data_IF_880135401305
#
_entry.id   IF_880135401305
#
_cell.length_a   1.000
_cell.length_b   1.000
_cell.length_c   1.000
_cell.angle_alpha   90.00
_cell.angle_beta   90.00
_cell.angle_gamma   90.00
#
_symmetry.space_group_name_H-M   'P 1'
#
loop_
_entity.id
_entity.type
_entity.pdbx_description
1 polymer ?
#
# COMPACT_ATOMS: atom_id res chain seq x y z
N UNK A 1 4.59 28.73 -3.90
CA UNK A 1 4.72 27.13 -3.71
C UNK A 1 5.19 26.69 -1.99
N UNK A 2 4.26 26.09 -1.56
CA UNK A 2 5.17 26.19 -0.17
C UNK A 2 5.20 24.98 0.01
N UNK A 3 4.73 23.18 -0.56
CA UNK A 3 4.97 22.55 -0.65
C UNK A 3 5.66 21.71 -1.61
N UNK A 4 7.04 21.49 -1.90
CA UNK A 4 7.27 20.59 -3.49
C UNK A 4 7.10 18.52 -2.99
N UNK A 5 6.33 17.51 -3.28
CA UNK A 5 5.98 16.65 -3.17
C UNK A 5 7.15 15.59 -4.36
N UNK A 6 7.79 15.28 -3.72
CA UNK A 6 8.93 14.24 -4.43
C UNK A 6 8.60 12.77 -4.79
N UNK A 7 7.96 12.22 -5.92
CA UNK A 7 7.06 11.40 -6.42
C UNK A 7 5.31 11.31 -5.95
N UNK A 8 4.74 10.65 -6.81
CA UNK A 8 3.22 11.02 -7.46
C UNK A 8 2.84 9.91 -7.49
N UNK A 9 3.30 9.05 -6.76
CA UNK A 9 2.68 7.73 -5.77
C UNK A 9 1.63 7.87 -5.31
N UNK A 10 0.72 6.59 -4.83
CA UNK A 10 -0.41 7.13 -4.04
C UNK A 10 0.23 7.74 -3.05
N UNK A 11 1.12 7.38 -2.02
CA UNK A 11 1.35 8.75 -0.77
C UNK A 11 1.60 10.00 -1.11
N UNK A 12 2.56 10.06 -1.94
CA UNK A 12 2.79 11.61 -2.78
C UNK A 12 1.59 12.09 -3.07
N UNK A 13 0.50 11.53 -3.84
CA UNK A 13 -0.95 12.68 -4.19
C UNK A 13 -1.55 12.76 -3.00
N UNK A 14 -2.19 11.51 -1.85
CA UNK A 14 -2.75 11.65 -0.97
C UNK A 14 -2.77 12.79 0.32
N UNK A 15 -0.66 13.26 0.54
CA UNK A 15 -0.49 14.23 1.12
C UNK A 15 -0.56 15.38 0.28
N UNK A 16 -0.64 15.54 -1.23
CA UNK A 16 -0.84 16.75 -1.98
C UNK A 16 -1.88 17.29 -1.53
N UNK A 17 -2.97 16.19 -1.70
CA UNK A 17 -4.37 16.73 -1.84
C UNK A 17 -4.77 16.95 -0.66
N UNK A 18 -4.36 16.53 -0.06
CA UNK A 18 -4.96 16.93 1.94
C UNK A 18 -4.16 18.15 1.65
N UNK A 19 -2.81 18.19 2.04
CA UNK A 19 -2.16 19.78 2.08
C UNK A 19 -2.98 20.70 1.36
N UNK A 20 -2.84 20.56 0.02
CA UNK A 20 -3.73 21.47 -0.75
C UNK A 20 -4.92 21.68 -0.46
N UNK A 21 -5.96 21.20 0.48
CA UNK A 21 -7.11 21.26 1.49
C UNK A 21 -7.23 22.05 2.52
N UNK A 22 -5.67 22.14 2.50
CA UNK A 22 -5.33 22.80 4.39
C UNK A 22 -5.09 24.07 3.46
N UNK A 23 -5.06 24.96 2.55
CA UNK A 23 -4.97 25.67 2.01
C UNK A 23 -3.36 25.77 1.35
N UNK A 24 -2.40 25.22 1.36
CA UNK A 24 -1.12 25.07 0.92
C UNK A 24 -1.13 25.19 -0.57
N UNK A 25 0.06 25.95 -1.35
CA UNK A 25 0.27 25.72 -2.79
C UNK A 25 1.23 24.64 -3.24
N UNK A 26 0.68 23.16 -3.19
CA UNK A 26 1.58 22.35 -3.38
C UNK A 26 1.67 21.81 -5.09
N UNK A 27 2.91 21.63 -5.22
CA UNK A 27 3.68 20.85 -6.19
C UNK A 27 4.28 19.55 -6.00
N UNK A 28 3.68 18.68 -7.39
CA UNK A 28 4.31 17.04 -7.04
C UNK A 28 5.05 16.99 -8.65
N UNK A 29 6.19 16.52 -8.44
CA UNK A 29 6.91 16.43 -9.54
C UNK A 29 7.28 14.98 -9.37
N UNK A 30 6.93 14.11 -10.92
CA UNK A 30 6.72 12.57 -10.92
C UNK A 30 7.10 12.85 -12.26
N UNK A 31 7.96 11.85 -12.91
CA UNK A 31 7.56 11.80 -14.45
C UNK A 31 5.71 10.63 -14.96
N UNK A 32 5.92 10.35 -13.99
CA UNK A 32 3.98 9.27 -13.99
C UNK A 32 3.06 9.33 -13.16
N UNK A 33 2.91 10.57 -12.66
CA UNK A 33 1.66 10.97 -11.32
C UNK A 33 0.33 9.97 -11.43
N UNK A 34 -0.02 9.60 -10.64
CA UNK A 34 -0.43 7.78 -10.50
C UNK A 34 0.21 6.48 -10.26
N UNK A 35 1.23 6.59 -11.05
CA UNK A 35 2.22 5.06 -11.36
C UNK A 35 2.45 4.93 -10.08
N UNK A 36 3.86 3.84 -10.36
CA UNK A 36 4.57 3.20 -9.15
C UNK A 36 3.79 1.93 -8.56
N UNK A 37 4.29 1.22 -7.43
CA UNK A 37 3.80 0.14 -7.08
C UNK A 37 2.20 -0.20 -6.70
N UNK A 38 1.57 1.20 -6.76
CA UNK A 38 0.16 1.22 -6.69
C UNK A 38 -0.60 0.37 -7.75
N UNK A 39 0.06 0.65 -9.12
CA UNK A 39 -0.63 -0.21 -10.22
C UNK A 39 -0.89 -1.57 -10.07
N UNK A 40 0.45 -2.08 -9.43
CA UNK A 40 0.46 -3.72 -9.23
C UNK A 40 -0.05 -4.12 -8.26
N UNK A 41 -0.85 -3.15 -7.06
CA UNK A 41 -0.73 -3.66 -5.42
C UNK A 41 -2.29 -4.40 -5.69
N UNK A 42 -2.69 -5.31 -5.03
CA UNK A 42 -3.96 -5.85 -4.84
C UNK A 42 -5.23 -5.18 -4.35
N UNK A 43 -4.62 -3.65 -3.68
CA UNK A 43 -5.30 -2.50 -3.05
C UNK A 43 -6.10 -3.75 -1.71
N UNK A 44 -5.74 -4.39 -0.84
CA UNK A 44 -6.23 -4.93 0.07
C UNK A 44 -5.52 -3.97 1.33
N UNK A 45 -7.33 -3.60 2.01
CA UNK A 45 -7.16 -2.83 3.00
C UNK A 45 -7.09 -4.47 4.51
N UNK A 46 -6.50 -4.18 4.83
CA UNK A 46 -6.08 -5.72 5.78
C UNK A 46 -5.37 -5.54 6.55
N UNK A 47 -5.65 -4.60 7.78
CA UNK A 47 -4.43 -4.02 8.98
C UNK A 47 -4.69 -5.50 9.85
N UNK A 48 -5.67 -6.37 9.85
CA UNK A 48 -6.19 -7.19 10.89
C UNK A 48 -5.32 -8.08 10.50
N UNK A 49 -5.72 -9.16 9.31
CA UNK A 49 -5.46 -10.56 9.03
C UNK A 49 -4.06 -10.36 8.13
N UNK A 50 -3.31 -9.09 7.91
CA UNK A 50 -1.91 -9.00 7.36
C UNK A 50 -1.22 -8.72 9.15
N UNK A 51 -1.84 -8.73 10.21
CA UNK A 51 -0.54 -8.10 10.82
C UNK A 51 0.01 -9.10 11.58
N UNK A 52 1.39 -8.94 11.92
CA UNK A 52 2.85 -9.82 12.59
C UNK A 52 2.56 -9.80 13.77
N UNK A 53 3.76 -10.15 14.41
CA UNK A 53 3.99 -10.44 16.02
C UNK A 53 5.27 -9.20 16.13
N UNK A 54 4.71 -8.39 16.94
CA UNK A 54 5.60 -6.97 17.13
C UNK A 54 5.34 -5.93 15.96
N UNK A 55 4.14 -5.82 15.23
CA UNK A 55 3.74 -4.93 14.24
C UNK A 55 2.96 -3.70 15.25
N UNK A 56 2.21 -4.28 16.71
CA UNK A 56 1.40 -3.60 17.21
C UNK A 56 1.49 -1.77 16.33
N UNK A 57 2.35 -1.16 16.88
CA UNK A 57 2.25 0.20 16.57
C UNK A 57 1.58 0.22 14.64
N UNK A 58 1.68 -0.57 14.15
CA UNK A 58 1.67 -0.55 12.50
C UNK A 58 0.24 -1.09 11.96
N UNK A 59 -0.22 -2.18 13.46
CA UNK A 59 -1.67 -2.50 13.68
C UNK A 59 -2.59 -1.16 13.98
N UNK A 60 -1.92 -0.27 14.73
CA UNK A 60 -2.87 1.25 15.48
C UNK A 60 -3.07 1.76 14.10
N UNK A 61 -2.04 1.83 13.71
CA UNK A 61 -1.91 2.87 12.44
C UNK A 61 -2.88 2.55 11.29
N UNK A 62 -2.66 1.46 10.80
CA UNK A 62 -3.49 0.36 10.05
C UNK A 62 -4.55 0.68 10.38
N UNK A 63 -5.67 0.06 11.21
CA UNK A 63 -6.73 0.48 11.83
C UNK A 63 -7.36 2.29 11.57
N UNK A 64 -6.26 2.82 12.18
CA UNK A 64 -6.58 4.04 11.80
C UNK A 64 -6.99 4.49 10.36
N UNK A 65 -5.94 3.89 9.73
CA UNK A 65 -6.45 4.46 8.09
C UNK A 65 -7.72 3.58 8.29
N UNK A 66 -7.53 2.29 8.03
CA UNK A 66 -8.78 1.68 7.95
C UNK A 66 -10.35 2.29 8.12
N UNK A 67 -10.40 2.89 8.84
CA UNK A 67 -11.61 3.83 9.49
C UNK A 67 -11.89 4.85 9.17
N UNK A 68 -10.80 5.02 8.35
CA UNK A 68 -11.03 6.54 7.17
C UNK A 68 -11.51 6.12 5.76
N UNK A 69 -10.88 4.91 5.37
CA UNK A 69 -11.39 4.52 4.33
C UNK A 69 -12.54 4.76 3.28
N UNK A 70 -13.47 4.63 4.06
CA UNK A 70 -14.70 4.49 3.17
C UNK A 70 -14.77 6.00 3.12
N UNK A 71 -14.55 7.05 3.89
CA UNK A 71 -15.29 8.22 3.88
C UNK A 71 -13.86 9.06 2.93
N UNK A 72 -12.67 8.52 3.04
CA UNK A 72 -11.52 9.27 2.10
C UNK A 72 -11.80 8.71 0.44
N UNK A 73 -12.63 7.31 0.26
CA UNK A 73 -12.72 7.04 -1.39
C UNK A 73 -14.43 7.91 -1.38
N UNK A 74 -15.18 7.66 -0.39
CA UNK A 74 -16.47 8.77 -0.97
C UNK A 74 -16.37 9.90 -1.06
N UNK A 75 -15.15 10.76 -0.48
CA UNK A 75 -14.72 12.08 -0.89
C UNK A 75 -13.98 12.37 -2.19
N UNK A 76 -13.67 11.58 -2.57
CA UNK A 76 -12.43 11.21 -3.91
C UNK A 76 -13.87 11.00 -5.08
N UNK A 77 -14.41 10.22 -4.38
CA UNK A 77 -15.79 9.68 -5.82
C UNK A 77 -16.46 10.71 -5.98
N UNK A 78 -17.09 11.97 -4.47
CA UNK A 78 -17.82 12.75 -4.76
C UNK A 78 -17.13 13.74 -5.69
N UNK A 79 -16.04 14.38 -5.57
CA UNK A 79 -15.36 14.97 -6.16
C UNK A 79 -14.98 15.01 -7.72
N UNK A 80 -14.45 13.91 -7.77
CA UNK A 80 -13.84 13.76 -9.42
C UNK A 80 -14.69 12.85 -10.34
N UNK A 81 -15.67 12.18 -9.48
CA UNK A 81 -16.93 11.42 -10.41
C UNK A 81 -15.86 10.12 -10.45
N UNK A 82 -15.47 10.10 -10.44
CA UNK A 82 -14.11 8.73 -10.67
C UNK A 82 -14.67 7.57 -9.76
N UNK A 83 -14.82 6.10 -9.78
CA UNK A 83 -15.28 5.34 -8.96
C UNK A 83 -13.75 4.82 -8.12
N UNK A 84 -13.44 4.44 -7.08
CA UNK A 84 -12.16 4.08 -6.93
C UNK A 84 -12.02 2.26 -6.74
N UNK A 85 -13.18 1.74 -6.62
CA UNK A 85 -13.16 0.51 -6.66
C UNK A 85 -13.62 0.10 -4.76
N UNK A 86 -13.64 1.19 -3.89
CA UNK A 86 -13.77 1.12 -2.44
C UNK A 86 -15.19 -0.97 -2.30
N UNK A 87 -14.71 -1.54 -1.66
CA UNK A 87 -15.64 -2.52 -1.48
C UNK A 87 -15.38 -3.33 -0.11
N UNK A 88 -16.69 -2.91 0.88
CA UNK A 88 -16.78 -3.53 2.19
C UNK A 88 -17.00 -4.57 2.50
N UNK A 89 -16.42 -5.59 1.53
CA UNK A 89 -16.66 -7.25 1.48
C UNK A 89 -15.92 -7.97 2.75
N UNK A 90 -15.22 -7.38 3.40
CA UNK A 90 -14.36 -8.35 4.32
C UNK A 90 -13.33 -9.47 3.85
N UNK A 91 -12.57 -10.01 4.79
CA UNK A 91 -11.58 -10.98 4.53
C UNK A 91 -11.86 -12.65 4.86
N UNK A 92 -11.75 -13.38 4.03
CA UNK A 92 -11.46 -14.80 4.85
C UNK A 92 -10.01 -15.56 4.95
N UNK A 93 -9.47 -15.30 5.84
CA UNK A 93 -8.15 -16.33 5.67
C UNK A 93 -8.18 -17.47 5.93
N UNK A 94 -7.39 -18.45 5.32
CA UNK A 94 -8.32 -19.83 5.47
C UNK A 94 -6.81 -20.84 4.82
N UNK A 95 -7.26 -22.13 5.76
CA UNK A 95 -6.01 -23.40 5.98
C UNK A 95 -6.59 -24.50 5.15
N UNK A 96 -5.64 -24.99 4.50
CA UNK A 96 -5.96 -25.85 3.44
C UNK A 96 -5.15 -27.35 4.26
N UNK A 97 -4.60 -27.41 5.36
CA UNK A 97 -3.52 -28.65 5.64
C UNK A 97 -3.40 -28.43 7.10
N UNK A 98 -3.15 -29.28 8.23
CA UNK A 98 -3.41 -29.16 9.82
C UNK A 98 -2.41 -28.26 10.50
N UNK A 99 -0.81 -27.60 9.45
CA UNK A 99 -0.08 -26.38 10.15
C UNK A 99 -0.73 -25.23 9.78
N UNK A 100 -1.33 -25.18 8.54
CA UNK A 100 -1.61 -23.82 8.17
C UNK A 100 -2.56 -23.18 9.10
N UNK A 101 -3.64 -24.38 9.70
CA UNK A 101 -4.61 -24.42 10.55
C UNK A 101 -4.33 -24.00 11.80
N UNK A 102 -3.61 -24.66 12.39
CA UNK A 102 -2.57 -24.01 13.86
C UNK A 102 -2.03 -22.91 13.48
N UNK A 103 -1.24 -22.41 12.74
CA UNK A 103 -1.12 -20.93 12.22
C UNK A 103 -2.03 -19.89 12.41
N UNK A 104 -3.04 -20.43 11.69
CA UNK A 104 -3.92 -19.52 12.07
C UNK A 104 -4.76 -19.57 13.14
N UNK A 105 -4.65 -20.58 13.46
CA UNK A 105 -5.65 -20.65 15.29
C UNK A 105 -4.55 -19.93 16.53
N UNK A 106 -3.44 -19.47 16.20
CA UNK A 106 -2.36 -18.98 17.08
C UNK A 106 -2.61 -17.28 16.76
N UNK A 107 -2.68 -17.03 15.23
CA UNK A 107 -2.96 -15.57 14.91
C UNK A 107 -4.64 -14.97 15.26
N UNK A 108 -5.76 -15.88 15.61
CA UNK A 108 -6.74 -15.92 15.93
C UNK A 108 -6.79 -15.54 17.78
N UNK A 109 -5.82 -16.02 18.01
CA UNK A 109 -5.55 -15.78 20.01
C UNK A 109 -5.04 -14.83 20.18
N UNK A 110 -3.97 -14.39 18.97
CA UNK A 110 -3.31 -12.89 19.08
C UNK A 110 -4.33 -12.02 18.95
N UNK A 111 -5.47 -12.28 17.90
CA UNK A 111 -6.29 -11.16 17.91
C UNK A 111 -7.32 -11.08 18.82
N UNK A 112 -7.64 -11.94 19.66
CA UNK A 112 -8.61 -12.01 20.81
C UNK A 112 -7.69 -11.30 21.63
N UNK A 113 -6.78 -11.39 22.12
CA UNK A 113 -5.66 -10.87 23.06
C UNK A 113 -5.34 -9.19 22.57
N UNK A 114 -5.40 -8.77 21.31
CA UNK A 114 -5.35 -7.62 20.99
C UNK A 114 -7.39 -6.57 21.03
N UNK A 115 -8.04 -7.62 21.23
CA UNK A 115 -9.38 -7.25 21.34
C UNK A 115 -9.96 -6.76 19.76
N UNK A 116 -9.34 -7.35 19.22
CA UNK A 116 -9.59 -7.35 17.47
C UNK A 116 -10.87 -8.28 17.41
N UNK A 117 -11.85 -7.79 16.49
CA UNK A 117 -12.82 -8.50 15.70
C UNK A 117 -12.57 -9.28 14.84
N UNK A 118 -12.49 -10.71 14.89
CA UNK A 118 -12.13 -11.79 14.30
C UNK A 118 -12.78 -13.02 14.42
N UNK A 119 -13.12 -13.79 13.83
CA UNK A 119 -14.04 -14.76 13.95
C UNK A 119 -13.65 -16.27 12.93
N UNK A 120 -13.40 -17.42 14.20
CA UNK A 120 -13.03 -18.65 13.47
C UNK A 120 -14.12 -19.21 13.05
N UNK A 121 -14.02 -19.87 11.72
CA UNK A 121 -14.75 -20.74 10.89
C UNK A 121 -14.36 -22.10 10.75
N UNK A 122 -15.46 -23.51 10.48
CA UNK A 122 -14.56 -24.25 10.31
C UNK A 122 -14.74 -24.47 8.54
N UNK A 123 -14.09 -25.77 8.03
CA UNK A 123 -14.00 -25.62 6.57
C UNK A 123 -15.02 -25.64 5.78
N UNK A 124 -16.75 -25.97 6.60
CA UNK A 124 -17.49 -26.20 5.73
C UNK A 124 -18.55 -24.94 5.84
N UNK A 125 -18.18 -24.02 6.71
CA UNK A 125 -18.68 -22.69 7.04
C UNK A 125 -18.05 -21.80 6.02
N UNK A 126 -16.60 -22.22 5.75
CA UNK A 126 -15.63 -21.21 4.90
C UNK A 126 -16.71 -21.46 3.47
N UNK A 127 -16.57 -22.81 3.19
CA UNK A 127 -17.27 -23.03 1.88
C UNK A 127 -18.19 -23.05 1.18
N UNK A 128 -19.10 -22.59 2.26
CA UNK A 128 -20.95 -22.14 2.43
C UNK A 128 -20.49 -20.52 1.92
N UNK A 129 -19.96 -19.62 2.55
CA UNK A 129 -18.77 -18.23 2.74
C UNK A 129 -18.63 -18.07 0.84
N UNK A 130 -17.52 -19.05 0.66
CA UNK A 130 -17.28 -19.07 -0.56
C UNK A 130 -17.08 -20.77 -1.20
N UNK A 131 -18.12 -20.87 -2.07
CA UNK A 131 -18.66 -21.97 -2.46
C UNK A 131 -17.15 -22.33 -3.51
N UNK A 132 -16.27 -21.76 -3.90
CA UNK A 132 -15.41 -22.08 -5.00
C UNK A 132 -14.20 -22.47 -4.24
N UNK A 133 -14.32 -22.39 -2.69
CA UNK A 133 -12.60 -22.80 -2.18
C UNK A 133 -12.72 -25.05 -2.30
N UNK A 134 -11.45 -24.99 -2.15
CA UNK A 134 -11.29 -26.49 -2.23
C UNK A 134 -11.65 -26.86 -0.94
N UNK A 135 -12.54 -28.32 -1.53
CA UNK A 135 -12.69 -29.21 -0.64
C UNK A 135 -12.16 -29.22 0.77
N UNK A 136 -10.48 -29.32 0.67
CA UNK A 136 -9.42 -29.98 1.58
C UNK A 136 -9.08 -28.46 2.05
N UNK A 137 -10.12 -27.43 2.48
CA UNK A 137 -9.96 -26.13 3.29
C UNK A 137 -10.39 -26.97 4.46
N UNK A 138 -9.68 -26.77 6.06
CA UNK A 138 -9.89 -27.30 6.97
C UNK A 138 -10.79 -25.98 8.02
N UNK A 139 -10.37 -25.28 7.91
CA UNK A 139 -11.22 -23.71 8.38
C UNK A 139 -10.67 -22.87 8.17
N UNK A 140 -11.22 -21.25 8.79
CA UNK A 140 -10.38 -20.18 8.56
C UNK A 140 -11.04 -18.89 9.65
N UNK A 141 -10.40 -17.51 8.92
CA UNK A 141 -10.47 -16.70 10.08
C UNK A 141 -11.28 -15.66 9.03
N UNK A 142 -12.52 -15.16 9.63
CA UNK A 142 -13.16 -14.48 8.90
C UNK A 142 -12.91 -12.41 9.93
N UNK A 143 -12.62 -12.00 9.23
CA UNK A 143 -12.51 -10.66 9.67
C UNK A 143 -13.18 -9.94 8.66
N UNK A 144 -14.16 -9.17 9.00
CA UNK A 144 -15.79 -8.05 8.68
C UNK A 144 -15.09 -7.07 8.08
N UNK A 145 -14.02 -6.13 8.62
CA UNK A 145 -13.60 -5.03 8.71
C UNK A 145 -12.43 -4.90 7.68
N UNK A 146 -11.82 -5.83 7.24
CA UNK A 146 -10.76 -6.12 6.41
C UNK A 146 -11.37 -6.17 4.76
N UNK A 147 -11.15 -4.94 3.91
CA UNK A 147 -11.71 -4.25 3.08
C UNK A 147 -10.56 -4.63 1.50
N UNK A 148 -11.44 -4.06 0.37
CA UNK A 148 -9.99 -3.48 -0.52
C UNK A 148 -10.79 -2.38 -1.25
N UNK A 149 -9.70 -1.65 -2.07
CA UNK A 149 -9.96 -0.84 -2.97
C UNK A 149 -9.07 -1.36 -3.94
N UNK A 150 -10.03 -0.74 -5.39
CA UNK A 150 -8.73 -1.09 -6.69
C UNK A 150 -7.69 -0.02 -6.69
N UNK A 151 -6.40 -0.24 -6.40
CA UNK A 151 -5.51 0.60 -6.26
C UNK A 151 -4.83 1.73 -7.80
N UNK A 152 -5.49 1.31 -8.87
CA UNK A 152 -5.29 1.98 -10.05
C UNK A 152 -6.50 2.67 -10.06
N UNK A 153 -7.51 2.74 -9.67
CA UNK A 153 -8.89 3.51 -9.76
C UNK A 153 -8.49 4.18 -8.20
N UNK A 154 -7.88 3.81 -7.46
CA UNK A 154 -7.76 4.87 -6.75
C UNK A 154 -6.64 6.26 -7.12
N UNK A 155 -6.12 5.69 -7.43
CA UNK A 155 -4.18 6.70 -7.91
C UNK A 155 -5.12 7.60 -8.96
N UNK A 156 -5.55 7.27 -10.05
CA UNK A 156 -6.34 8.24 -11.20
C UNK A 156 -7.49 9.08 -9.99
N UNK A 157 -8.46 8.87 -9.65
CA UNK A 157 -8.92 9.95 -8.42
C UNK A 157 -8.02 10.54 -7.50
N UNK A 158 -7.43 10.35 -7.29
CA UNK A 158 -6.48 11.35 -6.55
C UNK A 158 -5.47 11.93 -7.30
N UNK A 159 -5.38 11.72 -8.61
CA UNK A 159 -4.60 12.35 -9.33
C UNK A 159 -5.51 13.29 -9.39
N UNK A 160 -6.76 13.36 -10.41
CA UNK A 160 -7.80 14.01 -10.70
C UNK A 160 -8.26 14.98 -9.38
N UNK A 161 -8.16 14.49 -8.24
CA UNK A 161 -8.57 15.21 -7.02
C UNK A 161 -7.74 16.16 -6.68
N UNK A 162 -6.36 15.68 -7.12
CA UNK A 162 -4.73 17.05 -6.74
C UNK A 162 -5.26 18.22 -7.75
N UNK A 163 -5.83 18.02 -9.39
CA UNK A 163 -5.72 18.46 -10.49
C UNK A 163 -6.84 19.83 -10.09
N UNK A 164 -7.93 19.11 -9.61
CA UNK A 164 -9.25 20.05 -9.01
C UNK A 164 -8.86 21.00 -7.74
N UNK A 165 -8.08 20.04 -6.59
CA UNK A 165 -7.55 21.13 -5.84
C UNK A 165 -6.43 22.36 -6.02
N UNK A 166 -5.99 22.28 -7.34
CA UNK A 166 -5.18 23.69 -7.71
C UNK A 166 -3.97 22.27 -7.50
N UNK A 167 -3.59 21.21 -7.26
CA UNK A 167 -1.98 20.84 -6.83
C UNK A 167 -1.67 21.14 -8.61
N UNK A 168 -0.30 21.16 -8.75
CA UNK A 168 0.64 21.66 -9.74
C UNK A 168 1.67 20.17 -10.09
N UNK A 169 1.00 19.49 -11.52
CA UNK A 169 1.44 18.04 -11.51
C UNK A 169 2.71 18.25 -12.30
N UNK A 170 4.00 18.03 -12.11
CA UNK A 170 4.84 18.47 -12.75
C UNK A 170 5.27 16.78 -13.21
N UNK A 171 5.17 16.79 -14.17
CA UNK A 171 5.56 15.51 -15.14
C UNK A 171 7.02 15.53 -15.71
N UNK A 172 7.68 15.13 -14.80
CA UNK A 172 9.32 15.63 -15.28
C UNK A 172 10.24 14.75 -13.61
N UNK A 173 10.70 14.39 -14.19
CA UNK A 173 12.21 13.48 -13.11
C UNK A 173 12.92 14.34 -11.79
N UNK A 174 12.46 14.48 -10.39
CA UNK A 174 13.53 15.08 -9.60
C UNK A 174 14.78 14.02 -9.53
N UNK A 175 15.82 14.61 -10.43
CA UNK A 175 17.26 14.15 -10.27
C UNK A 175 18.22 14.32 -9.42
N UNK A 176 18.43 15.23 -8.49
CA UNK A 176 18.82 15.83 -7.08
C UNK A 176 18.42 16.21 -6.65
N UNK A 177 18.51 16.17 -5.10
CA UNK A 177 18.06 17.13 -3.99
C UNK A 177 18.80 18.30 -4.05
N UNK A 178 18.42 19.79 -3.50
CA UNK A 178 19.47 20.81 -3.52
C UNK A 178 19.58 21.45 -1.75
N UNK A 179 20.50 21.57 -1.49
CA UNK A 179 20.50 21.64 0.02
C UNK A 179 21.38 23.03 0.21
N UNK A 180 20.66 23.86 1.04
CA UNK A 180 21.74 25.16 0.99
C UNK A 180 21.42 25.31 2.73
N UNK A 181 22.78 26.38 3.05
CA UNK A 181 22.95 26.06 4.61
C UNK A 181 22.50 25.25 5.51
N UNK A 182 22.59 23.93 4.73
CA UNK A 182 22.00 22.69 5.79
C UNK A 182 20.58 22.23 5.79
N UNK A 183 20.12 22.95 4.88
CA UNK A 183 18.77 22.69 4.74
C UNK A 183 18.30 22.43 3.58
N UNK A 184 17.44 21.55 3.04
CA UNK A 184 16.73 20.76 1.77
C UNK A 184 16.47 22.42 1.64
N UNK A 185 16.03 22.97 0.56
CA UNK A 185 15.72 23.83 -0.17
C UNK A 185 14.77 23.99 -1.79
N UNK A 186 15.42 23.01 -1.56
CA UNK A 186 14.25 22.11 -3.32
C UNK A 186 14.84 21.40 -4.07
N UNK A 187 14.26 21.20 -5.48
CA UNK A 187 15.07 19.86 -6.13
C UNK A 187 15.53 20.39 -7.70
N UNK A 188 16.76 20.14 -8.12
CA UNK A 188 16.92 19.55 -9.56
C UNK A 188 15.74 19.00 -10.45
N UNK A 189 15.49 19.37 -11.47
CA UNK A 189 14.71 18.63 -12.68
C UNK A 189 15.16 17.88 -13.76
N UNK A 190 14.81 16.96 -14.18
CA UNK A 190 15.51 16.52 -15.80
C UNK A 190 15.34 17.51 -16.89
N UNK A 191 15.74 18.08 -17.64
CA UNK A 191 15.52 18.83 -18.48
C UNK A 191 14.94 20.12 -18.64
N UNK A 192 15.00 20.70 -16.89
CA UNK A 192 13.87 21.80 -16.48
C UNK A 192 14.68 22.55 -15.74
N UNK A 193 14.47 23.52 -15.33
CA UNK A 193 14.72 24.67 -14.04
C UNK A 193 14.62 24.13 -12.69
N UNK A 194 15.55 24.53 -11.88
CA UNK A 194 14.96 23.68 -10.54
C UNK A 194 13.82 24.85 -9.79
N UNK A 195 13.41 23.22 -8.98
CA UNK A 195 12.14 24.05 -8.00
C UNK A 195 12.63 24.07 -6.99
N UNK A 196 11.98 25.45 -6.09
CA UNK A 196 12.32 25.46 -4.79
C UNK A 196 11.18 25.60 -3.58
N UNK A 197 11.16 25.22 -2.65
CA UNK A 197 10.03 25.14 -1.49
C UNK A 197 10.81 25.37 -0.12
N UNK A 198 9.79 26.36 0.72
CA UNK A 198 10.25 26.12 2.07
C UNK A 198 10.21 24.55 2.74
N UNK A 199 9.20 23.42 2.59
CA UNK A 199 8.85 21.86 2.39
C UNK A 199 9.07 21.08 1.50
N UNK A 200 9.18 20.56 1.69
CA UNK A 200 10.03 19.28 0.59
C UNK A 200 9.65 18.31 1.19
N UNK A 201 8.19 16.96 0.73
CA UNK A 201 7.74 15.62 1.21
C UNK A 201 8.88 14.82 -0.18
N UNK A 202 9.49 13.67 0.42
CA UNK A 202 9.96 12.97 -0.26
C UNK A 202 9.25 11.39 -0.13
N UNK A 203 8.48 11.17 -1.31
CA UNK A 203 7.54 9.92 -1.48
C UNK A 203 7.85 9.55 -2.84
N UNK A 204 9.24 9.09 -3.18
CA UNK A 204 9.76 8.60 -4.35
C UNK A 204 9.76 6.75 -4.00
N UNK A 205 9.19 6.26 -3.01
CA UNK A 205 9.09 4.74 -2.96
C UNK A 205 10.25 4.32 -2.56
N UNK A 206 10.40 3.12 -3.25
CA UNK A 206 12.20 2.46 -3.21
C UNK A 206 13.28 3.26 -3.87
N UNK A 207 13.04 4.34 -4.50
CA UNK A 207 14.03 4.89 -4.81
C UNK A 207 14.21 6.02 -3.84
N UNK A 208 13.73 6.66 -2.64
CA UNK A 208 13.56 7.90 -1.91
C UNK A 208 15.07 8.03 -1.24
N UNK A 209 15.62 7.13 -0.93
CA UNK A 209 16.88 6.99 0.01
C UNK A 209 18.71 7.10 -1.41
N UNK A 210 17.69 7.28 -2.76
CA UNK A 210 19.30 6.85 -3.97
C UNK A 210 18.65 8.37 -4.53
N UNK A 211 17.98 9.40 -3.93
CA UNK A 211 17.78 10.56 -4.03
C UNK A 211 19.00 11.61 -4.42
N UNK A 212 20.11 11.87 -5.65
CA UNK A 212 21.12 12.13 -5.30
C UNK A 212 21.12 14.08 -4.79
N UNK A 213 22.13 13.96 -3.82
CA UNK A 213 22.09 15.42 -3.29
C UNK A 213 21.29 15.44 -1.72
N UNK A 214 20.96 13.85 -1.08
CA UNK A 214 20.38 13.38 0.02
C UNK A 214 21.50 12.92 0.59
N UNK A 215 21.94 13.91 2.35
CA UNK A 215 22.55 13.57 2.55
C UNK A 215 23.05 12.17 3.19
N UNK A 216 24.19 11.75 3.57
CA UNK A 216 23.76 10.54 4.49
C UNK A 216 23.42 10.49 4.99
N UNK A 217 22.87 8.82 5.64
CA UNK A 217 21.93 9.17 7.39
C UNK A 217 20.57 9.62 7.71
N UNK A 218 20.39 10.80 6.22
CA UNK A 218 18.97 11.37 6.66
C UNK A 218 17.65 10.39 6.70
N UNK A 219 18.21 9.25 5.61
CA UNK A 219 17.20 8.10 5.63
C UNK A 219 17.93 7.18 5.57
N UNK A 220 17.20 5.75 6.26
CA UNK A 220 17.75 4.55 6.42
C UNK A 220 17.56 3.96 4.49
N UNK A 221 18.04 3.02 4.52
CA UNK A 221 18.09 2.15 2.93
C UNK A 221 17.04 1.63 2.42
N UNK A 222 15.90 2.40 2.05
CA UNK A 222 14.87 1.83 1.58
C UNK A 222 14.50 0.40 0.65
N UNK A 223 14.57 -1.15 0.92
CA UNK A 223 15.03 -2.03 0.05
C UNK A 223 13.50 -2.02 -1.22
N UNK A 224 14.21 -2.47 -2.49
CA UNK A 224 13.05 -2.67 -3.22
C UNK A 224 12.40 -4.33 -3.20
N UNK A 225 11.43 -4.79 -2.78
CA UNK A 225 10.80 -5.94 -2.44
C UNK A 225 9.81 -6.02 -3.69
N UNK A 226 10.06 -7.02 -4.73
CA UNK A 226 9.88 -7.42 -5.80
C UNK A 226 8.25 -8.46 -5.32
N UNK A 227 6.62 -7.91 -6.55
CA UNK A 227 5.76 -8.86 -6.00
C UNK A 227 5.21 -8.96 -7.36
N UNK A 228 4.92 -10.28 -7.96
CA UNK A 228 4.32 -10.38 -8.62
C UNK A 228 3.51 -10.93 -9.03
N UNK A 229 2.05 -10.82 -9.56
CA UNK A 229 0.77 -10.62 -9.64
C UNK A 229 0.27 -11.12 -11.03
N UNK A 230 -0.94 -11.73 -10.94
CA UNK A 230 -1.87 -12.09 -12.09
C UNK A 230 -3.18 -11.15 -11.72
N UNK A 231 -3.79 -11.63 -13.27
CA UNK A 231 -5.17 -10.66 -12.95
C UNK A 231 -5.65 -11.66 -14.09
N UNK A 232 -6.96 -12.26 -13.29
CA UNK A 232 -7.71 -13.09 -14.49
C UNK A 232 -9.16 -12.32 -14.88
N UNK A 233 -9.35 -13.25 -15.42
CA UNK A 233 -11.04 -12.53 -16.08
C UNK A 233 -12.38 -13.87 -15.11
N UNK A 234 -12.68 -13.46 -14.04
CA UNK A 234 -13.79 -13.89 -13.54
C UNK A 234 -15.43 -13.94 -14.79
N UNK A 235 -15.98 -14.95 -14.49
CA UNK A 235 -17.81 -15.31 -15.19
C UNK A 235 -18.42 -14.33 -14.63
N UNK A 236 -19.36 -13.82 -15.64
CA UNK A 236 -20.20 -13.01 -14.30
C UNK A 236 -21.85 -13.49 -14.61
N UNK A 237 -21.74 -14.53 -15.62
CA UNK A 237 -23.21 -15.16 -15.75
C UNK A 237 -23.81 -16.12 -14.81
N UNK A 238 -23.56 -16.68 -14.14
CA UNK A 238 -23.53 -17.53 -12.60
C UNK A 238 -22.90 -16.79 -11.18
N UNK A 239 -23.23 -15.80 -11.24
CA UNK A 239 -23.24 -15.05 -10.12
C UNK A 239 -20.95 -14.85 -9.74
N UNK A 240 -21.23 -14.18 -8.62
CA UNK A 240 -19.53 -14.07 -8.29
C UNK A 240 -18.72 -15.14 -8.33
N UNK A 241 -17.40 -15.63 -9.10
CA UNK A 241 -16.92 -17.01 -8.37
C UNK A 241 -16.21 -16.59 -7.65
N UNK A 242 -15.93 -15.15 -6.83
CA UNK A 242 -15.90 -15.25 -5.30
C UNK A 242 -16.12 -13.92 -5.45
N UNK A 243 -16.60 -13.93 -3.69
CA UNK A 243 -17.18 -12.38 -3.11
C UNK A 243 -16.53 -11.63 -2.42
N UNK A 244 -15.52 -12.37 -2.07
CA UNK A 244 -14.63 -11.32 -0.83
C UNK A 244 -13.47 -11.59 -0.95
N UNK A 245 -12.06 -11.15 -0.07
CA UNK A 245 -10.91 -11.43 -0.05
C UNK A 245 -10.75 -12.94 0.03
N UNK A 246 -9.83 -13.33 -0.43
CA UNK A 246 -9.79 -15.03 0.08
C UNK A 246 -7.76 -14.81 0.66
N UNK A 247 -7.23 -14.67 1.30
CA UNK A 247 -5.84 -15.38 2.07
C UNK A 247 -5.78 -16.78 2.03
N UNK A 248 -4.40 -17.16 2.41
CA UNK A 248 -3.95 -18.24 2.78
C UNK A 248 -2.71 -18.52 2.99
N UNK A 249 -2.25 -19.45 3.59
CA UNK A 249 -0.68 -19.83 3.44
C UNK A 249 -0.44 -20.77 2.92
N UNK A 250 -0.11 -21.00 1.24
CA UNK A 250 0.55 -22.65 0.78
C UNK A 250 1.83 -22.64 0.54
N UNK A 251 1.91 -23.70 1.36
CA UNK A 251 3.12 -24.01 1.39
C UNK A 251 4.67 -23.13 1.92
N UNK A 252 3.87 -22.62 2.84
CA UNK A 252 5.23 -21.64 3.54
C UNK A 252 4.76 -20.31 2.79
N UNK A 253 3.97 -20.26 1.86
CA UNK A 253 3.94 -18.67 1.01
C UNK A 253 2.81 -18.20 0.99
N UNK A 254 2.51 -16.76 1.39
CA UNK A 254 1.27 -15.95 1.64
C UNK A 254 0.65 -15.78 0.07
N UNK A 255 -0.55 -16.14 -0.11
CA UNK A 255 -1.52 -16.33 -1.34
C UNK A 255 -2.28 -15.31 -1.11
N UNK A 256 -2.80 -14.38 -1.87
CA UNK A 256 -4.57 -13.89 -2.01
C UNK A 256 -4.87 -13.99 -3.26
N UNK A 257 -6.75 -13.57 -2.90
CA UNK A 257 -7.37 -13.64 -4.13
C UNK A 257 -8.42 -12.52 -3.74
N UNK A 258 -7.93 -11.63 -4.60
CA UNK A 258 -8.90 -10.19 -4.66
C UNK A 258 -10.18 -10.24 -5.66
N UNK A 259 -11.02 -10.58 -5.40
CA UNK A 259 -12.62 -10.35 -6.71
C UNK A 259 -12.70 -8.92 -6.91
N UNK A 260 -13.00 -8.15 -7.81
CA UNK A 260 -13.14 -6.79 -8.33
C UNK A 260 -14.39 -7.03 -8.98
N UNK A 261 -15.47 -6.22 -8.73
CA UNK A 261 -17.31 -6.13 -8.90
C UNK A 261 -17.18 -6.38 -10.52
N UNK A 262 -15.74 -5.78 -11.41
CA UNK A 262 -16.29 -5.74 -12.38
C UNK A 262 -15.51 -7.28 -13.32
N UNK A 263 -15.36 -7.80 -12.07
CA UNK A 263 -14.80 -9.61 -12.62
C UNK A 263 -13.67 -9.72 -13.26
N UNK A 264 -12.88 -9.03 -12.31
CA UNK A 264 -11.54 -9.09 -12.28
C UNK A 264 -11.33 -9.78 -11.33
N UNK A 265 -9.85 -10.78 -11.18
CA UNK A 265 -9.66 -11.52 -10.31
C UNK A 265 -8.39 -11.56 -10.18
N UNK A 266 -7.36 -10.71 -9.16
CA UNK A 266 -6.17 -10.53 -8.44
C UNK A 266 -5.68 -11.65 -7.75
N UNK A 267 -4.45 -12.04 -8.31
CA UNK A 267 -4.04 -13.11 -7.53
C UNK A 267 -2.65 -12.62 -7.04
N UNK A 268 -1.96 -12.50 -5.88
CA UNK A 268 -1.03 -12.39 -5.64
C UNK A 268 -0.29 -12.76 -4.13
N UNK A 269 1.31 -12.80 -3.82
CA UNK A 269 1.98 -12.01 -4.61
C UNK A 269 3.02 -12.95 -4.39
N UNK A 270 4.23 -12.98 -5.37
CA UNK A 270 5.58 -13.47 -4.52
C UNK A 270 6.01 -12.20 -3.94
N UNK A 271 7.43 -12.69 -2.81
CA UNK A 271 8.36 -12.10 -2.55
C UNK A 271 9.56 -12.11 -2.54
N UNK A 272 10.26 -11.08 -3.08
CA UNK A 272 11.80 -11.98 -3.72
C UNK A 272 12.48 -10.24 -3.79
N UNK A 273 13.38 -10.38 -3.41
CA UNK A 273 14.28 -9.62 -3.20
C UNK A 273 16.15 -9.27 -4.63
N UNK A 274 15.51 -8.80 -5.53
CA UNK A 274 15.89 -9.06 -6.48
C UNK A 274 16.50 -7.52 -7.71
N UNK A 275 16.66 -6.67 -6.26
CA UNK A 275 17.00 -5.40 -6.41
C UNK A 275 15.84 -4.68 -7.08
N UNK A 276 16.00 -3.66 -8.39
CA UNK A 276 15.34 -3.08 -9.17
C UNK A 276 14.53 -3.85 -10.13
N UNK A 277 14.86 -5.29 -10.70
CA UNK A 277 14.88 -5.87 -11.58
C UNK A 277 12.71 -5.80 -11.37
N UNK A 278 12.19 -5.73 -12.67
CA UNK A 278 10.58 -5.88 -12.35
C UNK A 278 10.40 -7.07 -13.39
N UNK A 279 10.98 -7.71 -13.87
CA UNK A 279 10.45 -8.47 -14.54
C UNK A 279 9.77 -10.04 -14.60
N UNK A 280 8.65 -10.14 -14.75
CA UNK A 280 7.44 -11.20 -14.49
C UNK A 280 8.86 -12.44 -14.87
N UNK A 281 8.90 -13.69 -14.32
CA UNK A 281 9.05 -14.93 -14.70
C UNK A 281 8.59 -16.33 -14.57
N UNK A 282 8.64 -16.73 -15.55
CA UNK A 282 7.33 -18.27 -15.49
C UNK A 282 7.61 -19.14 -13.91
N UNK A 283 8.53 -18.64 -13.39
CA UNK A 283 8.38 -19.35 -11.80
C UNK A 283 7.67 -18.68 -11.06
N UNK A 284 7.54 -17.48 -11.25
CA UNK A 284 6.61 -16.79 -10.27
C UNK A 284 4.95 -16.77 -10.74
N UNK A 285 4.53 -16.88 -11.93
CA UNK A 285 3.56 -17.15 -12.69
C UNK A 285 3.19 -18.51 -12.41
N UNK A 286 3.81 -19.67 -12.40
CA UNK A 286 3.40 -21.06 -12.20
C UNK A 286 3.51 -21.09 -10.26
N UNK A 287 4.33 -20.57 -9.93
CA UNK A 287 3.77 -20.60 -7.98
C UNK A 287 2.69 -20.07 -7.81
N UNK A 288 2.14 -19.12 -8.50
CA UNK A 288 0.99 -17.85 -8.12
C UNK A 288 -0.27 -19.18 -8.54
N UNK A 289 -0.17 -19.52 -9.37
CA UNK A 289 -1.36 -20.09 -10.51
C UNK A 289 -1.37 -21.50 -9.38
N UNK A 290 -0.43 -22.48 -9.08
CA UNK A 290 -0.47 -23.68 -8.75
C UNK A 290 -1.00 -23.56 -7.28
N UNK A 291 -0.50 -22.19 -6.62
CA UNK A 291 -1.26 -22.29 -5.17
C UNK A 291 -2.50 -21.77 -5.49
N UNK A 292 -2.60 -21.07 -5.94
CA UNK A 292 -4.34 -20.34 -6.27
C UNK A 292 -5.05 -21.93 -6.65
N UNK A 293 -4.77 -22.58 -7.45
CA UNK A 293 -5.34 -23.87 -8.08
C UNK A 293 -5.75 -24.55 -6.96
N UNK A 294 -4.50 -24.84 -5.97
CA UNK A 294 -4.74 -26.03 -4.65
C UNK A 294 -5.58 -25.23 -3.49
N UNK A 295 -6.08 -23.57 -3.62
CA UNK A 295 -7.09 -22.92 -2.66
C UNK A 295 -8.61 -23.31 -3.15
N UNK A 296 -8.83 -22.86 -4.60
CA UNK A 296 -9.69 -22.46 -5.30
C UNK A 296 -9.53 -23.46 -7.15
N UNK A 297 -9.84 -24.89 -7.21
CA UNK A 297 -9.44 -25.65 -8.12
C UNK A 297 -10.27 -25.17 -9.44
N UNK A 298 -10.94 -24.16 -9.70
CA UNK A 298 -11.66 -23.74 -10.65
C UNK A 298 -10.76 -22.64 -10.95
N UNK A 299 -10.06 -22.35 -10.56
CA UNK A 299 -9.15 -20.74 -11.00
C UNK A 299 -8.07 -21.02 -12.40
N UNK A 300 -8.16 -22.08 -12.43
CA UNK A 300 -7.14 -22.39 -13.90
C UNK A 300 -7.93 -22.49 -15.13
N UNK A 301 -9.16 -22.46 -14.85
CA UNK A 301 -9.73 -21.98 -16.25
C UNK A 301 -10.48 -20.77 -16.24
N UNK A 302 -10.10 -19.95 -15.66
CA UNK A 302 -10.39 -18.27 -16.08
C UNK A 302 -9.62 -18.18 -16.87
N UNK A 303 -9.66 -16.99 -17.70
CA UNK A 303 -8.55 -16.27 -18.36
C UNK A 303 -7.85 -15.56 -18.12
N UNK A 304 -6.43 -15.52 -18.21
CA UNK A 304 -4.94 -15.15 -17.52
C UNK A 304 -5.47 -13.47 -18.46
N UNK A 305 -5.16 -12.37 -17.88
CA UNK A 305 -5.29 -11.11 -18.69
C UNK A 305 -4.56 -10.74 -18.58
N UNK A 306 -3.64 -10.37 -17.35
CA UNK A 306 -2.53 -9.87 -17.39
C UNK A 306 -1.44 -10.38 -16.45
N UNK A 307 -0.16 -10.10 -16.34
CA UNK A 307 1.21 -10.71 -15.14
C UNK A 307 1.96 -8.93 -15.44
N UNK A 308 2.05 -8.69 -14.08
CA UNK A 308 2.86 -7.92 -13.66
C UNK A 308 3.40 -7.88 -12.56
N UNK A 309 4.63 -6.88 -12.41
CA UNK A 309 5.24 -6.90 -11.14
C UNK A 309 5.63 -5.30 -10.60
N UNK A 310 5.90 -5.38 -9.45
CA UNK A 310 6.14 -4.23 -8.76
C UNK A 310 6.72 -3.96 -7.75
N UNK A 311 7.33 -3.22 -7.07
CA UNK A 311 8.58 -3.21 -6.21
C UNK A 311 7.59 -2.49 -4.89
N UNK A 312 7.77 -3.19 -3.56
CA UNK A 312 7.15 -2.42 -2.63
C UNK A 312 8.78 -1.92 -1.57
N UNK A 313 8.41 -0.70 -1.76
CA UNK A 313 9.56 0.15 -0.37
C UNK A 313 9.36 0.24 0.74
N UNK A 314 10.72 -1.25 1.29
CA UNK A 314 10.65 -1.77 2.45
C UNK A 314 11.76 -0.92 3.03
N UNK A 315 11.45 -0.53 4.53
CA UNK A 315 12.31 0.10 5.74
C UNK A 315 13.11 -1.21 6.35
N UNK A 316 14.08 -0.62 7.18
CA UNK A 316 14.67 -1.50 7.87
C UNK A 316 13.67 -2.66 8.45
N UNK A 317 12.99 -1.84 9.25
CA UNK A 317 11.42 -2.56 10.19
C UNK A 317 10.63 -2.74 9.16
N UNK A 318 9.77 -2.40 8.29
CA UNK A 318 8.93 -2.76 7.60
C UNK A 318 8.01 -1.99 7.60
N UNK A 319 8.28 -1.22 8.60
CA UNK A 319 7.15 0.30 9.38
C UNK A 319 7.09 1.40 8.11
N UNK A 320 6.11 2.47 8.38
CA UNK A 320 6.22 4.10 6.99
C UNK A 320 7.26 4.66 7.75
N UNK A 321 8.54 5.53 7.12
CA UNK A 321 8.77 6.42 7.50
C UNK A 321 7.86 7.92 7.33
N UNK A 322 7.61 8.47 8.88
CA UNK A 322 6.72 9.51 8.58
C UNK A 322 7.22 10.38 9.66
N UNK A 323 7.38 12.02 8.61
CA UNK A 323 7.36 13.06 9.30
C UNK A 323 9.13 13.85 8.79
N UNK A 324 9.36 14.62 9.83
CA UNK A 324 10.30 15.51 9.46
C UNK A 324 12.01 14.25 9.98
N UNK A 325 12.67 15.51 8.73
CA UNK A 325 13.88 14.33 8.84
C UNK A 325 14.92 15.16 9.83
N UNK A 326 16.59 14.44 9.48
CA UNK A 326 17.24 15.41 10.91
C UNK A 326 17.92 16.37 10.02
N UNK A 327 17.63 16.42 8.23
CA UNK A 327 17.70 17.59 7.19
C UNK A 327 16.10 18.85 7.54
N UNK A 328 17.05 19.87 7.84
CA UNK A 328 15.56 20.87 8.15
C UNK A 328 15.05 21.07 6.89
N UNK A 329 13.68 21.42 6.65
CA UNK A 329 13.32 21.08 5.54
C UNK A 329 12.59 20.07 4.51
N UNK A 330 13.18 18.86 4.97
CA UNK A 330 12.69 17.33 4.41
C UNK A 330 12.09 16.79 5.33
N UNK A 331 10.71 16.06 4.97
CA UNK A 331 9.86 15.39 5.47
C UNK A 331 9.43 13.92 4.45
N UNK A 332 9.71 13.08 5.35
CA UNK A 332 9.52 11.59 4.66
C UNK A 332 8.47 10.97 4.66
N UNK A 333 7.72 10.51 3.39
CA UNK A 333 6.95 9.85 3.20
C UNK A 333 7.29 8.18 2.44
N UNK A 334 7.87 7.40 3.09
CA UNK A 334 7.77 6.01 2.42
C UNK A 334 8.07 5.29 2.99
N UNK A 335 9.08 4.42 2.57
CA UNK A 335 8.99 3.04 3.45
C UNK A 335 7.72 2.43 3.65
N UNK A 336 6.24 2.07 3.50
CA UNK A 336 5.31 1.50 3.54
C UNK A 336 5.07 0.09 3.38
N UNK A 337 6.12 -0.39 2.56
CA UNK A 337 6.43 -1.86 2.19
C UNK A 337 5.16 -2.34 1.80
N UNK A 338 4.28 -3.38 2.41
CA UNK A 338 3.01 -3.60 1.58
C UNK A 338 1.70 -2.66 1.68
N UNK A 339 1.53 -2.17 3.20
CA UNK A 339 0.69 -1.07 3.45
C UNK A 339 0.63 0.02 2.60
N UNK A 340 1.55 0.38 1.56
CA UNK A 340 1.22 1.97 0.98
C UNK A 340 -0.59 2.09 0.46
N UNK A 341 -1.24 1.72 0.33
CA UNK A 341 -2.48 1.37 -0.24
C UNK A 341 -3.15 1.57 0.94
N UNK A 342 -3.34 0.62 2.11
CA UNK A 342 -4.28 1.07 3.33
C UNK A 342 -3.87 1.90 3.75
N UNK A 343 -2.08 2.64 3.89
CA UNK A 343 -2.12 3.69 4.68
C UNK A 343 -2.09 5.21 4.23
N UNK A 344 -2.34 4.81 2.34
CA UNK A 344 -2.32 6.10 1.79
C UNK A 344 -3.22 7.26 2.62
N UNK A 345 -4.65 6.78 3.19
CA UNK A 345 -5.73 7.91 3.45
C UNK A 345 -5.02 8.49 4.85
N UNK A 346 -4.07 7.75 5.65
CA UNK A 346 -3.72 8.27 7.58
C UNK A 346 -2.79 9.02 6.98
N UNK A 347 -1.83 8.26 6.45
CA UNK A 347 -0.30 9.38 6.20
C UNK A 347 -0.53 10.68 5.57
N UNK A 348 -1.80 10.94 5.02
CA UNK A 348 -2.14 11.89 3.80
C UNK A 348 -2.66 13.36 4.99
N UNK A 349 -3.22 12.46 5.81
CA UNK A 349 -3.59 13.53 7.15
C UNK A 349 -2.73 13.90 8.05
N UNK A 350 -2.17 13.12 8.45
CA UNK A 350 -1.38 13.11 9.57
C UNK A 350 0.14 13.88 8.66
N UNK A 351 0.59 13.67 7.60
CA UNK A 351 1.58 14.80 6.94
C UNK A 351 1.50 15.81 6.33
N UNK A 352 -0.52 16.10 6.22
CA UNK A 352 -0.46 17.37 5.72
C UNK A 352 -1.15 18.55 7.11
N UNK A 353 -1.15 18.09 8.01
CA UNK A 353 -1.33 18.39 9.18
C UNK A 353 -0.16 19.08 9.61
N UNK A 354 1.27 18.32 10.02
CA UNK A 354 2.40 18.07 10.21
C UNK A 354 2.99 19.47 9.47
N UNK A 355 2.53 19.53 7.60
CA UNK A 355 2.83 20.54 6.80
C UNK A 355 2.57 22.20 7.49
N UNK A 356 1.30 21.85 7.77
CA UNK A 356 -0.03 23.22 8.26
C UNK A 356 0.69 23.19 9.13
N UNK A 357 0.64 22.66 10.11
CA UNK A 357 1.47 23.15 12.04
C UNK A 357 2.57 23.23 11.73
N UNK A 358 3.78 22.49 11.73
CA UNK A 358 4.85 22.41 12.55
C UNK A 358 5.25 21.06 13.10
N UNK A 359 3.81 20.78 13.36
CA UNK A 359 3.92 19.92 14.77
C UNK A 359 3.65 18.42 14.31
N UNK A 360 4.21 17.43 14.79
CA UNK A 360 4.21 15.93 13.78
C UNK A 360 3.01 15.25 15.01
N UNK A 361 1.99 15.17 14.82
CA UNK A 361 0.69 14.27 14.94
C UNK A 361 0.83 12.78 15.81
N UNK A 362 0.51 12.66 17.12
CA UNK A 362 0.91 11.77 18.00
C UNK A 362 0.91 10.61 17.24
N UNK A 363 -0.42 9.81 16.25
CA UNK A 363 0.10 8.70 15.76
C UNK A 363 1.30 8.36 14.53
N UNK A 364 1.88 9.77 14.29
CA UNK A 364 3.19 8.99 13.39
C UNK A 364 4.29 9.33 14.02
N UNK A 365 4.47 9.44 15.35
CA UNK A 365 5.86 9.47 16.32
C UNK A 365 6.36 8.19 15.93
N UNK A 366 5.82 7.00 16.61
CA UNK A 366 6.14 5.81 16.26
C UNK A 366 7.16 5.66 14.97
N UNK A 367 6.95 6.07 13.60
CA UNK A 367 7.24 6.22 12.99
C UNK A 367 8.27 7.34 11.81
N UNK A 368 8.79 8.18 12.86
CA UNK A 368 9.48 9.27 12.54
C UNK A 368 10.92 8.36 11.60
N UNK A 369 11.38 9.18 10.60
CA UNK A 369 12.15 8.46 10.14
C UNK A 369 13.83 8.42 10.95
N UNK A 370 14.03 9.41 12.04
CA UNK A 370 14.86 9.60 12.71
C UNK A 370 15.04 8.33 14.21
N UNK A 371 13.91 7.51 14.00
CA UNK A 371 14.17 6.65 14.99
C UNK A 371 15.37 5.11 14.43
N UNK A 372 15.62 5.45 12.77
CA UNK A 372 17.17 4.82 12.95
C UNK A 372 18.58 6.06 12.92
N UNK A 373 18.21 7.27 13.08
CA UNK A 373 19.69 7.63 13.51
C UNK A 373 20.24 7.22 14.74
N UNK A 374 21.24 6.34 15.12
CA UNK A 374 22.25 6.60 16.21
C UNK A 374 22.54 8.27 16.87
N UNK A 375 22.47 8.57 17.73
CA UNK A 375 23.06 10.03 18.31
C UNK A 375 24.36 9.32 18.91
N UNK A 376 25.09 10.06 18.14
CA UNK A 376 26.46 10.25 18.49
C UNK A 376 26.77 10.36 20.29
N UNK A 377 26.65 9.37 20.64
CA UNK A 377 26.66 9.94 22.37
C UNK A 377 27.94 10.69 23.19
#
# INVERSE_FOLDING_TARGET
MDVLVIGGGVIGLSVAWRAAQRGLAVTVVDPDPGGGAVQVAAGMLAPVTELQYGEEPLLRLGMASNERYAAFTAELEKLTGLSTGYRATGTLAVALDSDDREELRELHAFHQRLGLDSHWLNGRECRRLEPMLSPTVRGGLLVGDDHQVDGRRLSAALVAACEQAGVVLRRTRATALLVEDGRASGVQLDGCEPLSAPQLVLAAGPQSHLLPGLPDGVLPAIRPVKGQILRLRMPQAHGPFLSRNVRAVVRGRHLYLVPRAEGELVIGATSEEQGYDTTVTAGGVYELLRDAHDLVPGITELPLVETSAGLRPGSPDNAPLLGPTDLPGLVAATGHYRNGVLLSAVTGDLLAEYLATGVTPGPALPFSPTRFTVKAA
#
